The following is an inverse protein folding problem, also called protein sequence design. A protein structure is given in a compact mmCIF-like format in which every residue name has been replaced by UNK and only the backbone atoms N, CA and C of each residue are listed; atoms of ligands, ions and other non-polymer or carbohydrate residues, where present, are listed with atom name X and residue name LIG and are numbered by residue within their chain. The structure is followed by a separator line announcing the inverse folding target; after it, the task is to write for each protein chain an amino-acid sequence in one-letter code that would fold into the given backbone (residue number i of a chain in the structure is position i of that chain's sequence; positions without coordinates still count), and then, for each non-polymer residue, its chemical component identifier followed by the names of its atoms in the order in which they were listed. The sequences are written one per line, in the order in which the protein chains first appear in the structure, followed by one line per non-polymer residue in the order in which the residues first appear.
data_IF_580193719865
#
_entry.id   IF_580193719865
#
_cell.length_a   1.000
_cell.length_b   1.000
_cell.length_c   1.000
_cell.angle_alpha   90.00
_cell.angle_beta   90.00
_cell.angle_gamma   90.00
#
_symmetry.space_group_name_H-M   'P 1'
#
loop_
_entity.id
_entity.type
_entity.pdbx_description
1 polymer ?
#
# COMPACT_ATOMS: atom_id res chain seq x y z
N UNK A 1 -24.47 -29.95 4.57
CA UNK A 1 -24.67 -29.72 2.76
C UNK A 1 -25.31 -28.38 2.75
N UNK A 2 -24.26 -27.08 3.66
CA UNK A 2 -24.09 -25.78 3.27
C UNK A 2 -23.09 -25.06 2.74
N UNK A 3 -21.91 -25.39 2.56
CA UNK A 3 -20.56 -25.09 2.67
C UNK A 3 -20.23 -24.94 1.40
N UNK A 4 -20.82 -26.23 0.21
CA UNK A 4 -20.29 -25.89 -1.19
C UNK A 4 -21.23 -24.31 -1.72
N UNK A 5 -21.99 -23.82 -1.40
CA UNK A 5 -22.65 -22.45 -1.42
C UNK A 5 -21.86 -21.32 -1.13
N UNK A 6 -21.51 -21.31 -0.28
CA UNK A 6 -20.20 -20.08 0.60
C UNK A 6 -19.07 -19.88 -0.21
N UNK A 7 -18.82 -21.78 -0.51
CA UNK A 7 -17.25 -21.66 -1.48
C UNK A 7 -17.36 -21.33 -3.06
N UNK A 8 -18.63 -21.91 -3.58
CA UNK A 8 -18.95 -21.13 -4.87
C UNK A 8 -18.86 -19.52 -4.68
N UNK A 9 -19.59 -19.05 -3.74
CA UNK A 9 -20.19 -17.16 -3.72
C UNK A 9 -18.34 -16.73 -3.58
N UNK A 10 -17.64 -17.54 -2.86
CA UNK A 10 -16.39 -16.76 -2.42
C UNK A 10 -15.27 -16.83 -3.65
N UNK A 11 -15.65 -18.28 -4.38
CA UNK A 11 -14.72 -18.69 -5.69
C UNK A 11 -15.14 -17.03 -6.61
N UNK A 12 -16.59 -16.92 -7.15
CA UNK A 12 -17.17 -15.94 -7.79
C UNK A 12 -16.76 -14.56 -7.63
N UNK A 13 -16.47 -14.30 -6.41
CA UNK A 13 -16.40 -13.00 -5.95
C UNK A 13 -14.36 -12.74 -6.51
N UNK A 14 -13.79 -13.82 -5.91
CA UNK A 14 -11.99 -13.69 -5.73
C UNK A 14 -12.10 -13.93 -7.23
N UNK A 15 -12.73 -14.73 -8.27
CA UNK A 15 -12.75 -14.37 -9.71
C UNK A 15 -12.74 -12.95 -10.15
N UNK A 16 -14.25 -12.61 -9.95
CA UNK A 16 -14.43 -10.84 -10.25
C UNK A 16 -13.34 -9.70 -9.89
N UNK A 17 -12.61 -9.90 -8.89
CA UNK A 17 -11.23 -9.16 -8.57
C UNK A 17 -10.08 -9.73 -9.23
N UNK A 18 -9.89 -10.73 -9.49
CA UNK A 18 -8.65 -10.98 -10.52
C UNK A 18 -9.03 -11.12 -12.02
N UNK A 19 -10.13 -10.78 -12.36
CA UNK A 19 -10.89 -10.48 -13.78
C UNK A 19 -10.05 -9.52 -14.54
N UNK A 20 -8.89 -9.69 -15.33
CA UNK A 20 -8.24 -9.03 -16.56
C UNK A 20 -9.01 -8.36 -17.38
N UNK A 21 -9.61 -6.65 -16.70
CA UNK A 21 -10.42 -6.00 -17.12
C UNK A 21 -11.04 -4.57 -16.97
N UNK A 22 -10.90 -5.21 -15.60
CA UNK A 22 -11.85 -3.96 -14.92
C UNK A 22 -10.80 -3.60 -13.53
N UNK A 23 -10.07 -2.82 -13.27
CA UNK A 23 -9.41 -2.52 -11.95
C UNK A 23 -10.42 -2.94 -11.03
N UNK A 24 -10.84 -3.28 -9.78
CA UNK A 24 -11.16 -3.81 -8.88
C UNK A 24 -10.99 -2.50 -7.90
N UNK A 25 -12.52 -1.70 -8.08
CA UNK A 25 -12.47 -0.53 -6.80
C UNK A 25 -11.10 -0.58 -5.68
N UNK A 26 -11.00 -1.06 -5.06
CA UNK A 26 -9.55 -1.43 -4.26
C UNK A 26 -7.97 -1.07 -5.10
N UNK A 27 -8.25 -1.95 -6.16
CA UNK A 27 -6.49 -1.42 -7.24
C UNK A 27 -6.96 -0.12 -7.51
N UNK A 28 -8.07 0.96 -7.96
CA UNK A 28 -8.03 2.08 -8.21
C UNK A 28 -8.23 2.82 -6.84
N UNK A 29 -8.22 2.17 -5.80
CA UNK A 29 -7.87 3.18 -4.76
C UNK A 29 -6.66 3.25 -4.17
N UNK A 30 -5.69 1.82 -4.28
CA UNK A 30 -4.54 1.97 -4.36
C UNK A 30 -3.90 2.31 -4.45
N UNK A 31 -4.59 2.87 -6.32
CA UNK A 31 -3.44 3.54 -7.06
C UNK A 31 -4.11 5.10 -7.18
N UNK A 32 -4.91 5.85 -6.48
CA UNK A 32 -5.19 6.79 -5.95
C UNK A 32 -4.18 7.15 -4.91
N UNK A 33 -4.22 5.89 -4.16
CA UNK A 33 -2.75 6.55 -2.98
C UNK A 33 -1.52 6.25 -2.69
N UNK A 34 -1.09 5.90 -3.64
CA UNK A 34 0.38 5.71 -4.17
C UNK A 34 0.50 7.23 -5.17
N UNK A 35 -0.64 7.74 -6.22
CA UNK A 35 -0.81 8.87 -6.82
C UNK A 35 -0.49 10.07 -6.03
N UNK A 36 -1.53 10.21 -4.61
CA UNK A 36 -1.09 11.37 -3.73
C UNK A 36 -0.26 11.05 -2.86
N UNK A 37 0.53 9.87 -2.58
CA UNK A 37 2.01 9.47 -1.39
C UNK A 37 3.08 9.85 -2.83
N UNK A 38 3.13 9.90 -4.13
CA UNK A 38 4.01 10.30 -4.81
C UNK A 38 4.13 11.63 -4.94
N UNK A 39 2.83 12.55 -5.32
CA UNK A 39 2.62 13.99 -4.96
C UNK A 39 3.03 14.70 -3.16
N UNK A 40 2.83 13.64 -2.57
CA UNK A 40 3.24 14.27 -1.38
C UNK A 40 4.90 14.09 -1.09
N UNK A 41 5.64 13.00 -1.59
CA UNK A 41 7.02 12.76 -1.78
C UNK A 41 7.59 14.03 -2.42
N UNK A 42 6.98 14.43 -3.39
CA UNK A 42 7.96 15.88 -4.13
C UNK A 42 7.58 16.75 -3.37
N UNK A 43 6.66 17.16 -2.40
CA UNK A 43 6.67 18.27 -1.42
C UNK A 43 8.51 18.11 -0.26
N UNK A 44 8.16 16.51 -0.20
CA UNK A 44 8.65 16.38 0.78
C UNK A 44 10.81 16.92 0.73
N UNK A 45 10.95 16.45 -0.83
CA UNK A 45 12.10 16.84 -1.47
C UNK A 45 12.35 18.13 -1.86
N UNK A 46 11.12 19.52 -1.55
CA UNK A 46 11.51 20.50 -2.36
C UNK A 46 11.95 20.98 -0.63
N UNK A 47 11.28 20.92 0.42
CA UNK A 47 11.48 20.64 1.98
C UNK A 47 13.11 20.32 2.24
N UNK A 48 12.93 19.49 1.71
CA UNK A 48 14.66 19.13 2.33
C UNK A 48 15.52 19.28 1.29
N UNK A 49 15.95 19.88 0.39
CA UNK A 49 16.32 20.63 -0.48
C UNK A 49 16.59 22.35 0.71
N UNK A 50 15.17 22.59 0.55
CA UNK A 50 15.31 24.06 1.45
C UNK A 50 16.03 23.37 2.99
N UNK A 51 15.88 22.74 3.58
CA UNK A 51 16.51 21.92 4.68
C UNK A 51 18.37 22.42 4.57
N UNK A 52 18.35 21.65 3.24
CA UNK A 52 20.10 21.50 3.52
C UNK A 52 20.48 22.45 2.57
N UNK A 53 19.74 23.70 2.33
CA UNK A 53 20.24 24.89 2.27
C UNK A 53 20.30 25.80 3.45
N UNK A 54 20.03 25.37 4.05
CA UNK A 54 19.71 25.91 5.75
C UNK A 54 18.98 27.24 5.60
N UNK A 55 17.71 27.12 4.92
CA UNK A 55 16.55 27.91 5.19
C UNK A 55 15.63 27.44 6.23
N UNK A 56 15.39 26.24 6.61
CA UNK A 56 14.63 25.85 7.32
C UNK A 56 15.00 25.16 8.92
N UNK A 57 14.45 25.52 9.77
CA UNK A 57 14.57 25.48 11.40
C UNK A 57 15.09 23.31 12.00
N UNK A 58 15.58 23.33 12.10
CA UNK A 58 15.84 21.77 13.08
C UNK A 58 14.65 21.45 13.20
N UNK A 59 14.10 21.68 14.17
CA UNK A 59 12.46 21.61 14.46
C UNK A 59 11.58 20.98 13.66
N UNK A 60 11.70 21.52 12.79
CA UNK A 60 11.02 20.74 11.45
C UNK A 60 11.21 19.74 11.36
N UNK A 61 12.60 19.76 11.02
CA UNK A 61 13.23 18.21 10.18
C UNK A 61 12.58 16.93 11.25
N UNK A 62 12.34 17.11 12.96
CA UNK A 62 12.77 16.43 13.18
C UNK A 62 10.98 16.27 13.61
N UNK A 63 10.06 16.97 13.21
CA UNK A 63 8.37 16.49 12.90
C UNK A 63 8.14 15.97 12.23
N UNK A 64 8.55 16.17 11.19
CA UNK A 64 8.75 15.41 9.68
C UNK A 64 8.95 13.98 9.94
N UNK A 65 10.38 13.76 10.46
CA UNK A 65 10.98 12.28 10.58
C UNK A 65 9.67 11.79 11.75
N UNK A 66 9.32 12.11 12.49
CA UNK A 66 8.14 11.67 13.60
C UNK A 66 6.90 11.33 12.47
N UNK A 67 6.24 11.79 11.39
CA UNK A 67 5.45 11.70 10.31
C UNK A 67 5.51 10.40 9.13
N UNK A 68 7.02 10.58 8.76
CA UNK A 68 7.14 9.83 7.96
C UNK A 68 7.53 8.48 8.73
N UNK A 69 7.88 7.95 9.82
CA UNK A 69 7.66 6.76 10.40
C UNK A 69 6.27 6.45 10.92
N UNK A 70 5.26 6.97 11.66
CA UNK A 70 3.68 6.20 11.36
C UNK A 70 3.48 5.71 9.65
N UNK A 71 4.14 6.22 8.65
CA UNK A 71 4.21 5.61 7.87
C UNK A 71 5.00 4.67 7.12
N UNK A 72 5.73 4.34 7.93
CA UNK A 72 6.85 3.63 8.01
C UNK A 72 6.05 1.94 7.77
N UNK A 73 5.75 2.42 9.97
CA UNK A 73 5.28 0.98 9.95
C UNK A 73 3.83 0.36 9.06
N UNK A 74 3.18 1.11 8.48
CA UNK A 74 2.51 0.87 7.26
C UNK A 74 2.73 -0.46 6.23
N UNK A 75 4.17 0.31 5.76
CA UNK A 75 4.88 -0.22 4.54
C UNK A 75 5.25 -1.74 5.09
N UNK A 76 5.98 -1.79 6.60
CA UNK A 76 6.43 -2.92 6.90
C UNK A 76 5.16 -4.00 6.99
N UNK A 77 3.74 -3.58 7.18
CA UNK A 77 2.70 -4.29 6.88
C UNK A 77 2.00 -4.72 6.00
N UNK A 78 2.55 -3.63 4.92
CA UNK A 78 2.02 -4.58 3.10
C UNK A 78 2.92 -4.98 2.97
N UNK A 79 3.96 -5.15 3.55
CA UNK A 79 5.60 -6.00 2.56
C UNK A 79 5.11 -7.46 3.46
N UNK A 80 4.78 -7.10 4.83
CA UNK A 80 4.87 -8.75 5.11
C UNK A 80 3.28 -9.39 4.57
N UNK A 81 2.31 -8.71 4.43
CA UNK A 81 1.65 -9.10 3.65
C UNK A 81 1.46 -9.46 2.49
N UNK A 82 2.28 -9.13 1.57
CA UNK A 82 3.00 -9.59 -0.24
C UNK A 82 3.73 -10.81 0.29
N UNK A 83 4.26 -10.88 1.63
CA UNK A 83 5.08 -12.28 1.97
C UNK A 83 4.24 -13.25 2.10
N UNK A 84 3.08 -12.92 2.94
CA UNK A 84 2.28 -14.24 3.23
C UNK A 84 1.81 -14.74 2.12
N UNK A 85 1.02 -14.11 0.84
CA UNK A 85 0.07 -14.05 -0.19
C UNK A 85 1.31 -14.75 -0.92
N UNK A 86 2.52 -14.22 -1.62
CA UNK A 86 3.45 -15.10 -1.83
C UNK A 86 3.37 -16.81 -1.32
N UNK A 87 3.57 -16.55 -0.38
CA UNK A 87 4.17 -18.32 0.48
C UNK A 87 2.86 -19.03 0.58
N UNK A 88 1.34 -18.09 0.08
CA UNK A 88 0.05 -19.24 0.20
C UNK A 88 -0.13 -20.06 -1.37
N UNK A 89 0.60 -18.66 -2.11
CA UNK A 89 0.52 -19.31 -3.51
C UNK A 89 1.66 -20.93 -3.75
N UNK A 90 2.39 -20.47 -3.10
CA UNK A 90 3.43 -21.47 -3.19
C UNK A 90 3.16 -23.23 -2.30
N UNK A 91 2.50 -22.95 -1.41
CA UNK A 91 1.66 -23.68 -0.69
C UNK A 91 0.46 -24.54 -1.11
N UNK A 92 -0.30 -24.07 -2.33
CA UNK A 92 -0.99 -24.48 -2.98
C UNK A 92 -0.70 -25.63 -3.66
N UNK A 93 -0.70 -26.97 -3.75
CA UNK A 93 -0.31 -28.43 -4.51
C UNK A 93 -1.22 -28.01 -5.52
N UNK A 94 -0.28 -28.20 -6.63
CA UNK A 94 -1.23 -28.44 -8.13
C UNK A 94 -1.67 -29.54 -8.17
#
# INVERSE_FOLDING_TARGET
MFTSLNAASAYSAARTAVAPGQPAPAVQALSNAAEDFAAQMGQVDQVATGAMTGQVETHRLVQTLAEAEMAMETVVAIRDKVVEAYQEILRMPV
#
